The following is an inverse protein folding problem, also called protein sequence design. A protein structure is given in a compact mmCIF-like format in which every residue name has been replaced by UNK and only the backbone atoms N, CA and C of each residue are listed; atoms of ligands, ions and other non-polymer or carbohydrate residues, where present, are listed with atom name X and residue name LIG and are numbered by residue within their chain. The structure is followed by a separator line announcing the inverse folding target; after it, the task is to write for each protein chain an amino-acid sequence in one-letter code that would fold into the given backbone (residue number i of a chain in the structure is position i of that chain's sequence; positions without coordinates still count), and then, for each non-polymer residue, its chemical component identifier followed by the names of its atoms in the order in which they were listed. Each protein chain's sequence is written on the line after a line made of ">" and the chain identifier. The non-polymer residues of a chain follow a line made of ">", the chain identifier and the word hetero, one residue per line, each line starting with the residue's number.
data_IF_210789066900
#
_entry.id   IF_210789066900
#
_cell.length_a   1.000
_cell.length_b   1.000
_cell.length_c   1.000
_cell.angle_alpha   90.00
_cell.angle_beta   90.00
_cell.angle_gamma   90.00
#
_symmetry.space_group_name_H-M   'P 1'
#
loop_
_entity.id
_entity.type
_entity.pdbx_description
1 polymer ?
#
# COMPACT_ATOMS: atom_id res chain seq x y z
N UNK A 1 7.54 -0.01 33.50
CA UNK A 1 6.87 0.33 32.39
C UNK A 1 6.33 -0.60 32.16
N UNK A 2 4.95 -1.06 31.52
CA UNK A 2 4.32 -2.26 31.16
C UNK A 2 4.43 -2.80 30.13
N UNK A 3 4.79 -3.71 29.28
CA UNK A 3 4.24 -4.41 28.14
C UNK A 3 3.29 -4.09 27.24
N UNK A 4 2.38 -3.30 28.11
CA UNK A 4 0.83 -2.81 27.15
C UNK A 4 1.08 -1.97 26.74
N UNK A 5 2.30 -1.19 26.52
CA UNK A 5 2.28 0.11 25.86
C UNK A 5 3.65 -0.28 24.29
N UNK A 6 3.78 -1.38 24.31
CA UNK A 6 5.00 -1.97 23.18
C UNK A 6 3.98 -2.18 22.01
N UNK A 7 2.85 -2.65 22.52
CA UNK A 7 2.09 -3.82 21.54
C UNK A 7 0.76 -2.50 21.05
N UNK A 8 1.03 -1.73 21.12
CA UNK A 8 -0.06 -0.07 20.48
C UNK A 8 0.82 0.51 19.61
N UNK A 9 1.99 0.97 19.98
CA UNK A 9 2.77 1.58 19.29
C UNK A 9 3.13 0.91 17.92
N UNK A 10 3.59 -0.56 18.04
CA UNK A 10 3.26 -1.68 16.86
C UNK A 10 2.34 -1.51 16.08
N UNK A 11 1.15 -1.04 16.19
CA UNK A 11 0.03 -1.07 15.40
C UNK A 11 -0.61 0.14 14.62
N UNK A 12 -0.04 1.19 15.20
CA UNK A 12 0.16 2.56 15.19
C UNK A 12 1.27 2.67 13.83
N UNK A 13 1.95 2.33 14.09
CA UNK A 13 2.76 1.77 12.95
C UNK A 13 2.61 1.42 11.63
N UNK A 14 2.17 0.30 11.83
CA UNK A 14 1.32 -0.65 10.27
C UNK A 14 0.16 0.49 9.86
N UNK A 15 -0.53 0.89 10.74
CA UNK A 15 -1.76 1.60 10.29
C UNK A 15 -1.08 3.09 9.08
N UNK A 16 0.02 3.41 10.40
CA UNK A 16 0.85 4.69 8.99
C UNK A 16 1.77 3.86 7.49
N UNK A 17 2.02 2.91 7.82
CA UNK A 17 2.79 1.73 6.86
C UNK A 17 1.45 1.87 5.94
N UNK A 18 0.30 0.84 6.08
CA UNK A 18 -0.52 0.99 5.04
C UNK A 18 -1.30 2.06 4.68
N UNK A 19 -1.75 3.20 5.27
CA UNK A 19 -1.96 4.69 4.76
C UNK A 19 -0.95 4.87 3.83
N UNK A 20 -0.17 4.82 3.72
CA UNK A 20 1.35 5.36 3.08
C UNK A 20 0.83 4.32 1.78
N UNK A 21 1.36 3.23 1.86
CA UNK A 21 1.02 2.04 0.57
C UNK A 21 -0.41 2.48 0.09
N UNK A 22 -1.21 2.69 0.55
CA UNK A 22 -2.59 3.43 -0.12
C UNK A 22 -2.66 4.19 -0.86
N UNK A 23 -1.97 4.99 -0.14
CA UNK A 23 -1.92 6.10 -0.90
C UNK A 23 -0.48 6.22 -2.38
N UNK A 24 0.04 5.40 -2.25
CA UNK A 24 0.82 5.41 -3.35
C UNK A 24 0.18 4.14 -4.26
N UNK A 25 -0.50 3.43 -4.08
CA UNK A 25 -1.57 2.84 -4.74
C UNK A 25 -2.46 3.24 -5.62
N UNK A 26 -2.95 4.42 -4.92
CA UNK A 26 -3.71 5.50 -5.79
C UNK A 26 -3.09 6.48 -6.87
N UNK A 27 -1.90 6.63 -6.40
CA UNK A 27 -1.48 7.75 -7.11
C UNK A 27 -0.72 6.67 -8.39
N UNK A 28 -0.31 5.46 -8.51
CA UNK A 28 -0.14 4.42 -9.33
C UNK A 28 -1.47 4.19 -10.86
N UNK A 29 -2.86 4.05 -9.87
CA UNK A 29 -3.42 3.66 -10.46
C UNK A 29 -3.95 5.43 -11.48
N UNK A 30 -3.45 6.69 -10.74
CA UNK A 30 -3.94 7.71 -11.53
C UNK A 30 -3.11 7.83 -12.69
N UNK A 31 -1.82 7.64 -12.45
CA UNK A 31 -0.52 7.37 -13.30
C UNK A 31 -0.77 6.59 -14.59
N UNK A 32 -1.65 5.10 -14.50
CA UNK A 32 -1.85 4.24 -15.51
C UNK A 32 -2.87 4.94 -16.42
N UNK A 33 -4.16 5.61 -15.60
CA UNK A 33 -4.67 6.29 -16.42
C UNK A 33 -4.18 7.25 -17.44
N UNK A 34 -3.31 8.26 -16.98
CA UNK A 34 -2.78 8.88 -17.73
C UNK A 34 -2.09 8.40 -18.71
N UNK A 35 -1.18 7.39 -18.68
CA UNK A 35 -0.54 6.90 -19.65
C UNK A 35 -0.78 6.32 -20.65
N UNK A 36 -2.32 5.87 -20.43
CA UNK A 36 -3.27 5.36 -21.31
C UNK A 36 -4.16 5.95 -22.00
N UNK A 37 -4.43 7.38 -21.49
CA UNK A 37 -4.73 8.80 -21.93
C UNK A 37 -4.20 9.22 -22.93
N UNK A 38 -2.58 9.21 -22.57
CA UNK A 38 -1.44 9.60 -23.54
C UNK A 38 -1.20 8.52 -24.55
N UNK A 39 -1.78 7.83 -24.64
CA UNK A 39 -1.30 6.26 -25.65
C UNK A 39 0.27 5.79 -25.42
N UNK A 40 0.47 5.97 -23.83
CA UNK A 40 1.69 5.53 -23.64
C UNK A 40 1.59 3.83 -22.60
N UNK A 41 2.55 3.23 -22.86
CA UNK A 41 2.08 1.24 -22.38
C UNK A 41 2.52 1.86 -20.87
N UNK A 42 1.23 1.60 -20.34
CA UNK A 42 1.58 1.30 -18.66
C UNK A 42 1.87 0.00 -17.62
N UNK A 43 2.25 -0.86 -19.02
CA UNK A 43 2.28 -1.71 -17.98
C UNK A 43 3.01 -1.94 -17.31
N UNK A 44 4.54 -1.46 -17.00
CA UNK A 44 5.41 -1.24 -16.00
C UNK A 44 4.96 -0.62 -14.61
N UNK A 45 3.74 0.48 -14.93
CA UNK A 45 3.01 0.72 -13.28
C UNK A 45 1.71 0.01 -13.42
N UNK A 46 1.29 -0.87 -14.02
CA UNK A 46 0.47 -2.26 -13.54
C UNK A 46 1.32 -3.43 -12.86
N UNK A 47 1.99 -3.35 -13.65
CA UNK A 47 3.01 -4.57 -12.43
C UNK A 47 3.04 -3.84 -11.12
N UNK A 48 4.15 -2.74 -10.51
CA UNK A 48 3.89 -1.71 -9.58
C UNK A 48 2.57 -2.04 -8.77
N UNK A 49 1.53 -1.73 -9.26
CA UNK A 49 0.53 -1.60 -8.16
C UNK A 49 -0.22 -2.99 -8.39
N UNK A 50 0.03 -4.46 -8.69
CA UNK A 50 -0.60 -5.26 -8.76
C UNK A 50 0.74 -5.71 -7.70
N UNK A 51 1.63 -5.63 -7.35
CA UNK A 51 3.33 -6.03 -6.27
C UNK A 51 2.81 -5.26 -5.09
N UNK A 52 2.19 -4.09 -5.33
CA UNK A 52 1.46 -2.95 -4.27
C UNK A 52 0.68 -4.00 -3.44
N UNK A 53 -0.37 -3.82 -4.17
CA UNK A 53 -1.56 -4.25 -4.21
C UNK A 53 -1.27 -5.68 -2.90
N UNK A 54 -0.59 -6.65 -3.24
CA UNK A 54 -0.42 -7.62 -2.88
C UNK A 54 0.42 -7.34 -1.35
N UNK A 55 1.32 -6.46 -1.17
CA UNK A 55 1.90 -6.36 0.10
C UNK A 55 1.23 -5.97 1.00
N UNK A 56 0.04 -4.41 0.20
CA UNK A 56 -0.72 -4.72 1.39
C UNK A 56 -2.00 -5.09 2.13
N UNK A 57 -2.21 -6.43 0.91
CA UNK A 57 -3.15 -6.95 1.22
C UNK A 57 -2.26 -8.15 2.64
N UNK A 58 -1.43 -8.31 2.79
CA UNK A 58 -0.52 -9.12 3.42
C UNK A 58 -0.16 -8.26 4.60
N UNK A 59 -0.06 -6.85 4.64
CA UNK A 59 -0.23 -6.47 5.61
C UNK A 59 -1.13 -6.50 6.65
N UNK A 60 -2.73 -6.18 5.78
CA UNK A 60 -3.93 -6.42 6.25
C UNK A 60 -3.92 -7.57 7.21
N UNK A 61 -3.70 -8.72 6.45
CA UNK A 61 -3.69 -9.91 6.77
C UNK A 61 -2.92 -10.29 7.96
N UNK A 62 -2.32 -9.61 8.26
CA UNK A 62 -1.20 -9.68 9.34
C UNK A 62 -2.31 -9.07 10.77
N UNK A 63 -2.61 -8.01 10.51
CA UNK A 63 -3.80 -6.99 11.21
C UNK A 63 -4.77 -7.81 12.19
N UNK A 64 -5.51 -9.20 11.32
CA UNK A 64 -6.63 -9.68 11.57
C UNK A 64 -5.88 -10.85 12.72
N UNK A 65 -4.81 -11.24 13.26
CA UNK A 65 -3.91 -12.41 13.49
C UNK A 65 -3.49 -11.76 15.20
#
# INVERSE_FOLDING_TARGET
>A
MTAKQFKGVHVEEVFRELDTEIRKLLSLVHEIKIDMVLEKDPQNKVEKAIVLSRRIQDELRGLRK
#
